data_IF_360537150915
#
_entry.id   IF_360537150915
#
_cell.length_a   1.000
_cell.length_b   1.000
_cell.length_c   1.000
_cell.angle_alpha   90.00
_cell.angle_beta   90.00
_cell.angle_gamma   90.00
#
_symmetry.space_group_name_H-M   'P 1'
#
loop_
_entity.id
_entity.type
_entity.pdbx_description
1 polymer ?
#
# COMPACT_ATOMS: atom_id res chain seq x y z
N UNK A 1 -11.88 -55.54 -20.44
CA UNK A 1 -11.00 -55.33 -21.67
C UNK A 1 -10.23 -53.84 -20.48
N UNK A 2 -9.08 -54.43 -20.22
CA UNK A 2 -7.99 -53.18 -19.84
C UNK A 2 -8.48 -51.86 -19.16
N UNK A 3 -7.70 -51.32 -18.09
CA UNK A 3 -6.51 -51.94 -16.99
C UNK A 3 -6.57 -51.22 -15.82
N UNK A 4 -6.59 -51.96 -14.82
CA UNK A 4 -6.13 -51.52 -13.65
C UNK A 4 -5.16 -50.94 -13.43
N UNK A 5 -4.83 -49.92 -12.45
CA UNK A 5 -3.36 -49.70 -12.11
C UNK A 5 -3.12 -48.22 -10.80
N UNK A 6 -3.09 -49.03 -9.36
CA UNK A 6 -2.95 -48.62 -8.55
C UNK A 6 -1.24 -48.14 -8.81
N UNK A 7 -0.74 -46.60 -7.84
CA UNK A 7 0.62 -46.58 -7.79
C UNK A 7 0.79 -45.53 -7.05
N UNK A 8 1.17 -45.93 -5.67
CA UNK A 8 1.48 -45.16 -4.69
C UNK A 8 2.99 -44.14 -4.89
N UNK A 9 3.40 -42.94 -4.34
CA UNK A 9 3.87 -42.51 -3.71
C UNK A 9 5.45 -42.19 -4.24
N UNK A 10 6.34 -40.83 -3.90
CA UNK A 10 6.62 -40.78 -2.67
C UNK A 10 6.74 -39.19 -2.25
N UNK A 11 6.45 -39.13 -0.96
CA UNK A 11 6.79 -38.17 0.00
C UNK A 11 7.89 -38.03 0.43
N UNK A 12 8.25 -37.34 0.31
CA UNK A 12 10.26 -37.03 0.62
C UNK A 12 10.01 -36.67 1.86
N UNK A 13 9.92 -37.40 2.75
CA UNK A 13 11.02 -36.76 3.91
C UNK A 13 12.31 -36.78 4.04
N UNK A 14 12.94 -35.24 4.04
CA UNK A 14 13.93 -35.44 4.41
C UNK A 14 14.57 -35.10 5.89
N UNK A 15 14.76 -35.71 6.71
CA UNK A 15 15.18 -35.81 8.00
C UNK A 15 16.52 -35.00 8.31
N UNK A 16 16.26 -33.71 8.83
CA UNK A 16 17.58 -33.20 10.09
C UNK A 16 16.83 -32.68 11.12
N UNK A 17 16.85 -33.60 12.44
CA UNK A 17 16.70 -32.94 13.39
C UNK A 17 17.93 -32.27 13.92
N UNK A 18 17.48 -30.86 14.45
CA UNK A 18 18.70 -30.09 15.07
C UNK A 18 17.92 -29.78 16.43
N UNK A 19 18.56 -30.19 17.53
CA UNK A 19 17.52 -30.15 18.57
C UNK A 19 17.72 -29.06 19.35
N UNK A 20 16.62 -28.97 20.00
CA UNK A 20 16.09 -28.13 20.84
C UNK A 20 14.79 -26.85 20.76
N UNK A 21 13.84 -27.15 21.04
CA UNK A 21 13.32 -26.65 22.04
C UNK A 21 11.38 -27.01 22.04
N UNK A 22 11.25 -27.38 23.22
CA UNK A 22 10.07 -28.06 23.96
C UNK A 22 8.88 -27.69 23.19
N UNK A 23 7.79 -28.55 23.20
CA UNK A 23 6.31 -28.21 22.89
C UNK A 23 5.41 -28.12 24.31
N UNK A 24 4.86 -27.20 24.59
CA UNK A 24 3.72 -27.24 25.34
C UNK A 24 2.59 -26.58 24.88
N UNK A 25 1.48 -27.28 25.11
CA UNK A 25 0.29 -26.80 24.59
C UNK A 25 -0.83 -25.90 24.77
N UNK A 26 -1.60 -25.29 23.75
CA UNK A 26 -2.60 -24.47 24.51
C UNK A 26 -3.42 -23.88 23.15
N UNK A 27 -4.35 -23.41 23.28
CA UNK A 27 -5.67 -23.14 22.20
C UNK A 27 -5.48 -21.72 21.43
N UNK A 28 -5.50 -21.08 20.63
CA UNK A 28 -6.28 -20.40 20.24
C UNK A 28 -6.48 -19.86 18.07
N UNK A 29 -6.85 -19.59 17.96
CA UNK A 29 -6.98 -19.04 16.47
C UNK A 29 -6.44 -17.79 16.96
N UNK A 30 -5.25 -17.25 16.07
CA UNK A 30 -5.02 -16.02 15.41
C UNK A 30 -4.08 -16.33 14.23
N UNK A 31 -5.28 -16.15 13.13
CA UNK A 31 -4.24 -15.66 11.13
C UNK A 31 -3.68 -14.28 11.82
N UNK A 32 -2.35 -14.46 11.64
CA UNK A 32 -1.55 -13.04 11.83
C UNK A 32 -0.30 -13.59 11.09
N UNK A 33 -0.08 -14.03 9.68
CA UNK A 33 0.89 -13.55 9.30
C UNK A 33 1.39 -11.96 8.91
N UNK A 34 2.18 -12.19 10.24
CA UNK A 34 3.34 -10.78 10.24
C UNK A 34 4.07 -10.97 9.57
N UNK A 35 3.89 -10.80 8.08
CA UNK A 35 5.45 -10.32 7.04
C UNK A 35 6.15 -9.41 7.94
N UNK A 36 6.74 -10.01 8.48
CA UNK A 36 8.34 -9.31 8.99
C UNK A 36 9.23 -8.81 7.71
N UNK A 37 9.21 -7.28 7.92
CA UNK A 37 9.97 -6.31 6.98
C UNK A 37 11.30 -6.39 7.33
N UNK A 38 11.90 -7.14 6.72
CA UNK A 38 13.35 -7.09 7.14
C UNK A 38 14.17 -5.81 6.58
N UNK A 39 14.24 -4.65 7.28
CA UNK A 39 14.93 -3.37 6.66
C UNK A 39 16.59 -3.94 6.74
N UNK A 40 16.65 -3.80 5.26
CA UNK A 40 18.18 -3.97 4.90
C UNK A 40 19.54 -2.78 5.65
N UNK A 41 20.21 -3.09 5.92
CA UNK A 41 20.68 -1.75 5.89
C UNK A 41 21.44 -1.35 4.70
N UNK A 42 21.59 -0.06 4.35
CA UNK A 42 21.98 0.09 2.68
C UNK A 42 23.52 0.66 3.01
N UNK A 43 24.22 -0.17 1.96
CA UNK A 43 25.77 0.02 1.94
C UNK A 43 25.73 1.55 1.88
N UNK A 44 27.05 2.10 2.80
CA UNK A 44 27.47 2.73 3.18
C UNK A 44 27.94 3.37 1.91
N UNK A 45 28.07 4.36 1.07
CA UNK A 45 29.13 4.44 -0.09
C UNK A 45 28.82 6.48 0.26
N UNK A 46 30.09 6.69 0.09
CA UNK A 46 30.41 8.53 0.86
C UNK A 46 29.65 9.75 -0.02
N UNK A 47 29.56 10.44 0.54
CA UNK A 47 29.23 12.16 -0.50
C UNK A 47 27.90 11.90 -0.84
N UNK A 48 26.65 12.11 0.28
CA UNK A 48 25.62 13.02 -0.03
C UNK A 48 25.57 13.65 1.94
N UNK A 49 25.79 15.19 2.01
CA UNK A 49 25.29 15.77 2.91
C UNK A 49 23.59 16.07 2.69
N UNK A 50 22.83 15.90 4.38
CA UNK A 50 21.54 16.71 4.53
C UNK A 50 20.45 15.85 4.31
N UNK A 51 20.79 14.05 4.55
CA UNK A 51 19.39 13.38 4.61
C UNK A 51 18.84 12.84 6.02
N UNK A 52 18.04 13.73 6.51
CA UNK A 52 16.75 13.83 7.36
C UNK A 52 16.08 12.96 7.23
N UNK A 53 15.65 11.95 5.73
CA UNK A 53 14.77 11.54 5.36
C UNK A 53 15.40 9.57 5.29
N UNK A 54 14.94 8.66 6.07
CA UNK A 54 15.14 7.35 6.48
C UNK A 54 14.64 6.99 4.31
N UNK A 55 15.74 6.31 3.80
CA UNK A 55 15.85 5.51 2.52
C UNK A 55 15.13 3.88 2.80
N UNK A 56 14.14 3.15 2.07
CA UNK A 56 14.47 1.81 2.27
C UNK A 56 13.68 1.21 1.00
N UNK A 57 13.68 -0.34 1.22
CA UNK A 57 13.50 -0.91 -0.27
C UNK A 57 12.68 -1.99 0.50
N UNK A 58 11.88 -2.62 -0.31
CA UNK A 58 10.81 -3.56 -0.32
C UNK A 58 11.18 -5.04 -1.43
N UNK A 59 11.07 -5.88 -1.13
CA UNK A 59 11.47 -6.90 -1.66
C UNK A 59 10.28 -7.02 -3.02
N UNK A 60 9.60 -6.71 -3.35
CA UNK A 60 8.88 -6.69 -4.55
C UNK A 60 9.81 -5.60 -5.61
N UNK A 61 10.68 -4.95 -5.16
CA UNK A 61 11.65 -3.41 -5.88
C UNK A 61 10.86 -2.09 -5.80
N UNK A 62 10.06 -2.29 -5.05
CA UNK A 62 9.45 -1.04 -4.75
C UNK A 62 10.62 -0.24 -3.04
N UNK A 63 10.74 1.39 -3.51
CA UNK A 63 11.59 1.60 -2.62
C UNK A 63 10.76 3.09 -2.27
N UNK A 64 11.19 3.52 -1.03
CA UNK A 64 10.50 4.73 -0.41
C UNK A 64 11.29 5.60 0.46
N UNK A 65 10.62 6.30 0.86
CA UNK A 65 11.42 7.46 1.22
C UNK A 65 10.15 7.38 2.82
N UNK A 66 10.66 8.46 4.36
CA UNK A 66 9.91 8.25 4.91
C UNK A 66 9.73 7.16 6.15
N UNK A 67 8.63 7.32 6.59
CA UNK A 67 8.73 6.30 7.88
C UNK A 67 7.79 5.10 7.12
N UNK A 68 8.58 4.06 6.95
CA UNK A 68 8.29 2.68 6.49
C UNK A 68 7.11 1.93 7.25
N UNK A 69 7.15 2.68 8.29
CA UNK A 69 6.09 1.63 9.40
C UNK A 69 4.69 1.83 8.97
N UNK A 70 4.44 2.81 8.42
CA UNK A 70 3.18 3.09 7.92
C UNK A 70 2.16 1.87 7.50
N UNK A 71 3.54 1.24 6.45
CA UNK A 71 2.80 -0.14 6.01
C UNK A 71 2.42 -1.18 6.35
N UNK A 72 3.53 -1.08 8.20
CA UNK A 72 2.51 -2.41 8.89
C UNK A 72 1.58 -1.70 9.57
N UNK A 73 0.88 -0.97 9.63
CA UNK A 73 -0.31 -0.45 10.02
C UNK A 73 -1.75 -0.73 9.13
N UNK A 74 -2.84 -0.94 9.99
CA UNK A 74 -4.13 -1.13 9.09
C UNK A 74 -4.41 -0.07 8.26
N UNK A 75 -4.17 0.14 7.11
CA UNK A 75 -3.85 1.20 6.23
C UNK A 75 -5.51 1.36 5.20
N UNK A 76 -6.27 2.54 5.46
CA UNK A 76 -7.24 2.78 4.52
C UNK A 76 -6.75 2.91 3.05
N UNK A 77 -6.96 2.44 2.30
CA UNK A 77 -6.90 2.59 0.99
C UNK A 77 -7.70 4.12 0.24
N UNK A 78 -7.73 5.15 -0.18
CA UNK A 78 -9.13 6.02 -0.96
C UNK A 78 -8.25 6.02 -2.44
N UNK A 79 -9.18 6.11 -3.00
CA UNK A 79 -9.80 6.28 -4.05
C UNK A 79 -10.83 6.88 -5.46
N UNK A 80 -10.61 7.77 -6.12
CA UNK A 80 -12.03 8.38 -6.36
C UNK A 80 -11.37 8.42 -8.36
N UNK A 81 -12.24 8.87 -8.72
CA UNK A 81 -12.22 9.28 -10.39
C UNK A 81 -11.72 10.25 -10.49
N UNK A 82 -11.47 10.63 -11.68
CA UNK A 82 -11.24 12.44 -12.25
C UNK A 82 -11.66 13.15 -12.26
N UNK A 83 -13.12 13.04 -12.35
CA UNK A 83 -14.43 13.80 -12.75
C UNK A 83 -15.19 12.99 -11.24
N UNK A 84 -15.50 14.12 -10.50
CA UNK A 84 -16.61 13.88 -9.63
C UNK A 84 -17.53 15.08 -9.30
N UNK A 85 -18.78 14.62 -8.79
CA UNK A 85 -19.99 15.41 -8.23
C UNK A 85 -19.85 16.35 -7.29
N UNK A 86 -20.35 17.48 -7.19
CA UNK A 86 -20.21 18.44 -5.47
C UNK A 86 -20.62 17.23 -4.17
N UNK A 87 -21.59 16.17 -4.28
CA UNK A 87 -21.66 15.70 -3.47
C UNK A 87 -20.74 14.80 -2.74
N UNK A 88 -20.37 14.03 -4.22
CA UNK A 88 -18.98 12.97 -3.95
C UNK A 88 -17.48 14.16 -3.08
N UNK A 89 -17.61 15.04 -4.13
CA UNK A 89 -16.61 15.77 -3.04
C UNK A 89 -16.75 15.93 -1.59
N UNK A 90 -18.49 16.95 -1.36
CA UNK A 90 -18.24 17.00 0.22
C UNK A 90 -17.78 15.36 0.88
N UNK A 91 -18.87 14.95 0.75
CA UNK A 91 -18.68 13.31 1.46
C UNK A 91 -17.08 12.90 1.82
N UNK A 92 -16.12 13.28 1.11
CA UNK A 92 -15.14 12.51 0.68
C UNK A 92 -13.95 13.47 1.36
N UNK A 93 -13.96 15.25 1.55
CA UNK A 93 -13.57 15.91 2.20
C UNK A 93 -14.27 15.55 3.85
N UNK A 94 -15.47 15.52 4.27
CA UNK A 94 -15.90 15.04 5.49
C UNK A 94 -15.37 13.67 5.88
N UNK A 95 -14.71 12.80 5.25
CA UNK A 95 -14.28 11.58 5.44
C UNK A 95 -12.90 11.92 5.87
N UNK A 96 -12.60 12.74 5.01
CA UNK A 96 -10.54 12.62 5.08
C UNK A 96 -10.60 13.56 6.51
N UNK A 97 -11.58 14.58 6.55
CA UNK A 97 -11.28 15.32 7.95
C UNK A 97 -10.99 14.19 9.31
N UNK A 98 -12.39 13.00 9.10
CA UNK A 98 -12.57 12.07 10.32
C UNK A 98 -11.32 11.67 10.52
N UNK A 99 -10.55 11.09 9.21
CA UNK A 99 -9.48 9.99 9.03
C UNK A 99 -8.46 10.94 9.58
N UNK A 100 -8.08 12.11 9.53
CA UNK A 100 -6.98 13.45 9.92
C UNK A 100 -6.98 13.32 11.67
N UNK A 101 -8.69 13.56 11.66
CA UNK A 101 -8.80 14.10 13.76
C UNK A 101 -8.37 12.32 13.85
N UNK A 102 -8.54 11.15 13.51
CA UNK A 102 -8.78 10.34 13.86
C UNK A 102 -7.47 9.41 13.73
N UNK A 103 -6.14 10.18 13.47
CA UNK A 103 -5.26 9.45 12.83
C UNK A 103 -4.92 8.23 11.86
N UNK A 104 -6.38 7.79 11.51
CA UNK A 104 -6.09 7.00 10.92
C UNK A 104 -5.31 6.30 9.55
N UNK A 105 -4.88 5.79 9.32
CA UNK A 105 -3.16 5.59 8.13
C UNK A 105 -4.09 5.82 6.61
N UNK A 106 -3.92 6.75 5.80
CA UNK A 106 -4.84 6.48 4.75
C UNK A 106 -3.55 6.34 3.74
N UNK A 107 -3.52 5.45 2.75
CA UNK A 107 -2.71 5.17 1.60
C UNK A 107 -3.44 5.47 0.43
N UNK A 108 -2.84 6.07 -0.85
CA UNK A 108 -3.37 6.52 -1.91
C UNK A 108 -2.18 6.66 -2.71
N UNK A 109 -2.65 6.76 -4.29
CA UNK A 109 -1.40 7.78 -5.42
C UNK A 109 -2.25 8.86 -5.98
N UNK A 110 -3.31 9.49 -5.28
CA UNK A 110 -3.19 10.94 -5.10
C UNK A 110 -3.06 11.62 -6.71
N UNK A 111 -3.71 10.98 -7.43
CA UNK A 111 -3.72 11.92 -8.65
C UNK A 111 -4.90 11.77 -9.18
N UNK A 112 -5.68 11.75 -8.79
CA UNK A 112 -7.26 12.55 -8.72
C UNK A 112 -7.34 13.81 -8.46
N UNK A 113 -8.38 14.99 -8.46
CA UNK A 113 -7.99 16.22 -8.09
C UNK A 113 -8.70 15.66 -6.67
N UNK A 114 -9.60 14.98 -6.23
CA UNK A 114 -10.74 14.75 -5.36
C UNK A 114 -9.35 13.80 -4.39
N UNK A 115 -8.76 13.13 -4.30
CA UNK A 115 -7.34 12.43 -3.91
C UNK A 115 -6.97 13.72 -3.54
N UNK A 116 -5.93 14.56 -4.53
CA UNK A 116 -5.15 15.62 -4.16
C UNK A 116 -5.39 16.06 -3.05
N UNK A 117 -7.02 16.71 -3.30
CA UNK A 117 -7.76 17.15 -1.64
C UNK A 117 -7.93 16.70 -0.38
N UNK A 118 -8.18 15.40 -0.89
CA UNK A 118 -7.71 14.34 0.56
C UNK A 118 -5.91 14.33 1.25
N UNK A 119 -5.50 13.94 0.25
CA UNK A 119 -3.96 14.64 0.61
C UNK A 119 -3.20 15.45 1.43
N UNK A 120 -3.89 16.84 0.65
CA UNK A 120 -4.11 18.09 1.13
C UNK A 120 -4.35 18.47 2.73
N UNK A 121 -5.47 17.65 2.90
CA UNK A 121 -6.09 17.66 4.30
C UNK A 121 -5.25 17.00 5.46
N UNK A 122 -4.59 15.36 4.67
CA UNK A 122 -4.03 14.79 5.77
C UNK A 122 -2.29 15.11 6.31
N UNK A 123 -1.75 15.75 5.20
CA UNK A 123 -0.64 16.79 5.43
C UNK A 123 -1.05 17.43 6.18
N UNK A 124 -1.66 18.76 6.03
CA UNK A 124 -2.10 19.90 6.97
C UNK A 124 -2.23 19.72 7.93
N UNK A 125 -3.21 17.66 8.66
CA UNK A 125 -3.43 17.77 10.21
C UNK A 125 -1.92 16.91 10.60
N UNK A 126 -0.92 16.75 9.44
CA UNK A 126 0.72 16.18 10.18
C UNK A 126 -0.57 14.54 10.07
N UNK A 127 -1.33 14.30 9.62
CA UNK A 127 -1.63 12.80 9.34
C UNK A 127 -1.40 11.43 8.97
N UNK A 128 -1.11 10.64 9.72
CA UNK A 128 -0.24 9.07 8.88
C UNK A 128 -0.78 8.98 7.26
N UNK A 129 -0.12 8.97 6.39
CA UNK A 129 -0.16 9.56 4.94
C UNK A 129 0.64 8.27 4.34
N UNK A 130 0.49 7.19 3.81
CA UNK A 130 1.70 6.79 2.44
C UNK A 130 0.95 7.25 1.16
N UNK A 131 1.94 7.51 0.38
CA UNK A 131 1.82 8.58 -0.82
C UNK A 131 2.64 7.20 -1.92
N UNK A 132 2.03 6.65 -2.87
CA UNK A 132 2.00 5.68 -3.68
C UNK A 132 2.29 6.20 -5.39
N UNK A 133 3.76 6.42 -6.02
CA UNK A 133 3.75 7.10 -6.83
C UNK A 133 4.43 5.85 -8.22
N UNK A 134 3.84 6.11 -9.42
CA UNK A 134 4.55 4.67 -10.17
C UNK A 134 5.56 5.64 -11.06
N UNK A 135 6.35 6.46 -10.46
CA UNK A 135 7.13 7.28 -11.18
C UNK A 135 8.61 6.78 -10.38
N UNK A 136 9.98 6.84 -10.55
CA UNK A 136 11.18 7.08 -10.00
C UNK A 136 11.11 7.86 -8.88
N UNK A 137 11.77 7.85 -7.38
CA UNK A 137 11.77 9.12 -6.38
C UNK A 137 12.71 9.75 -6.70
N UNK A 138 12.69 11.20 -6.92
CA UNK A 138 13.97 12.19 -7.26
C UNK A 138 13.41 12.89 -6.29
N UNK A 139 14.25 13.27 -5.16
CA UNK A 139 13.96 13.84 -3.48
C UNK A 139 13.63 15.67 -4.47
N UNK A 140 14.47 16.22 -5.19
CA UNK A 140 14.34 17.08 -6.04
C UNK A 140 13.29 17.98 -6.58
N UNK A 141 12.52 17.06 -6.97
CA UNK A 141 11.35 16.83 -7.73
C UNK A 141 9.56 16.32 -7.07
N UNK A 142 10.15 16.12 -5.31
CA UNK A 142 9.08 15.94 -4.85
C UNK A 142 8.45 17.09 -4.54
N UNK A 143 7.35 17.39 -3.73
CA UNK A 143 6.95 18.73 -3.44
C UNK A 143 6.96 18.62 -1.85
N UNK A 144 7.62 19.77 -1.57
CA UNK A 144 8.25 20.49 -0.35
C UNK A 144 7.19 19.90 0.67
N UNK A 145 5.73 19.94 1.29
CA UNK A 145 5.16 19.43 1.97
C UNK A 145 5.14 18.13 1.86
N UNK A 146 5.41 16.96 0.89
CA UNK A 146 5.43 15.52 1.22
C UNK A 146 7.27 15.14 1.55
N UNK A 147 8.02 15.71 1.31
CA UNK A 147 9.22 16.00 2.11
C UNK A 147 8.97 16.25 3.71
N UNK A 148 8.67 17.65 4.30
CA UNK A 148 8.19 17.72 5.50
C UNK A 148 7.40 16.74 6.31
N UNK A 149 6.46 16.24 5.66
CA UNK A 149 5.71 15.28 6.21
C UNK A 149 6.27 13.78 6.38
N UNK A 150 7.31 13.55 5.55
CA UNK A 150 7.95 12.17 5.35
C UNK A 150 9.14 12.46 6.78
N UNK A 151 9.47 13.75 6.82
CA UNK A 151 10.99 14.11 7.24
C UNK A 151 10.45 14.08 9.18
N UNK A 152 8.97 14.27 9.06
CA UNK A 152 8.38 14.51 10.73
C UNK A 152 7.64 13.05 10.56
N UNK A 153 8.10 11.74 9.83
CA UNK A 153 7.46 10.86 10.21
C UNK A 153 5.78 10.57 9.92
N UNK A 154 4.99 11.57 9.90
CA UNK A 154 3.70 11.33 9.17
C UNK A 154 3.44 10.99 8.01
N UNK A 155 4.59 10.72 7.19
CA UNK A 155 4.31 10.52 6.07
C UNK A 155 5.45 9.36 5.46
N UNK A 156 4.64 8.45 4.31
CA UNK A 156 5.98 7.82 3.16
C UNK A 156 5.66 7.98 1.91
N UNK A 157 6.47 7.92 1.39
CA UNK A 157 6.52 7.84 -0.12
C UNK A 157 7.43 6.88 -0.97
N UNK A 158 6.37 6.24 -1.67
CA UNK A 158 7.19 4.94 -2.43
C UNK A 158 6.87 4.71 -3.44
N UNK A 159 7.84 4.30 -4.20
CA UNK A 159 8.05 4.21 -5.59
C UNK A 159 8.40 2.70 -6.29
N UNK A 160 7.08 2.49 -7.10
CA UNK A 160 7.11 0.92 -7.68
C UNK A 160 7.56 0.98 -8.68
N UNK A 161 8.63 1.35 -8.62
CA UNK A 161 9.55 1.58 -9.74
C UNK A 161 9.43 1.40 -11.43
N UNK A 162 9.33 2.87 -11.84
CA UNK A 162 8.79 3.06 -13.20
C UNK A 162 10.33 2.26 -14.37
N UNK A 163 10.66 1.53 -14.08
CA UNK A 163 11.54 0.80 -15.08
C UNK A 163 10.91 0.28 -16.49
N UNK A 164 9.80 -0.09 -16.51
CA UNK A 164 8.95 0.06 -17.81
C UNK A 164 7.80 0.81 -18.51
N UNK A 165 8.68 0.81 -19.67
CA UNK A 165 7.91 1.68 -20.97
C UNK A 165 6.32 2.03 -21.11
N UNK A 166 5.73 1.45 -19.97
CA UNK A 166 4.30 0.82 -20.26
C UNK A 166 3.53 2.31 -20.31
N UNK A 167 2.20 2.00 -20.84
CA UNK A 167 1.12 2.89 -20.85
C UNK A 167 0.60 3.13 -19.51
N UNK A 168 0.41 4.78 -19.76
CA UNK A 168 0.31 5.78 -18.11
C UNK A 168 -0.96 4.95 -17.32
N UNK A 169 -1.94 4.41 -18.20
CA UNK A 169 -2.91 3.80 -18.04
C UNK A 169 -2.86 2.20 -16.99
N UNK A 170 -1.65 1.37 -17.69
CA UNK A 170 -1.40 0.38 -17.13
C UNK A 170 -0.69 0.52 -15.71
N UNK A 171 0.62 1.53 -15.65
CA UNK A 171 0.82 1.96 -14.71
C UNK A 171 -0.25 2.71 -13.48
N UNK A 172 -0.81 3.12 -14.24
CA UNK A 172 -1.91 3.86 -13.14
C UNK A 172 -2.74 2.33 -12.20
N UNK A 173 -3.26 1.53 -13.01
CA UNK A 173 -3.76 0.62 -12.75
C UNK A 173 -2.70 -0.60 -11.56
N UNK A 174 -1.76 -0.78 -12.42
CA UNK A 174 -1.18 -1.63 -11.24
C UNK A 174 -0.30 -1.18 -10.12
N UNK A 175 -0.73 0.45 -10.08
CA UNK A 175 -0.13 0.94 -8.87
C UNK A 175 -1.47 0.70 -7.81
N UNK A 176 -2.69 1.40 -8.27
CA UNK A 176 -3.77 0.93 -7.38
C UNK A 176 -4.39 0.04 -6.65
N UNK A 177 -3.81 -1.51 -7.71
CA UNK A 177 -3.62 -2.72 -7.31
C UNK A 177 -2.97 -3.13 -6.15
N UNK A 178 -1.48 -2.08 -6.03
CA UNK A 178 -0.78 -2.60 -5.37
C UNK A 178 -1.10 -1.67 -4.02
N UNK A 179 -1.81 -0.13 -4.18
CA UNK A 179 -2.45 0.06 -2.55
C UNK A 179 -3.44 -0.46 -2.17
N UNK A 180 -3.96 -0.66 -3.40
CA UNK A 180 -5.71 -1.38 -2.05
C UNK A 180 -5.22 -3.32 -1.37
N UNK A 181 -3.85 -3.75 -2.00
CA UNK A 181 -3.59 -5.10 -1.42
C UNK A 181 -2.59 -4.87 -0.18
N UNK A 182 -2.13 -3.97 -0.01
CA UNK A 182 -1.53 -3.07 1.38
C UNK A 182 -2.54 -2.34 1.97
N UNK A 183 -3.88 -2.39 1.91
CA UNK A 183 -4.83 -1.84 2.82
C UNK A 183 -5.58 -2.93 3.46
N UNK A 184 -6.09 -2.58 4.45
CA UNK A 184 -6.76 -3.45 5.40
C UNK A 184 -8.42 -3.00 4.88
N UNK A 185 -8.59 -2.42 4.31
CA UNK A 185 -10.00 -1.80 3.62
C UNK A 185 -9.64 -0.45 2.60
N UNK A 186 -10.36 -1.03 1.75
CA UNK A 186 -11.09 0.15 0.79
C UNK A 186 -11.95 1.39 0.56
N UNK A 187 -11.56 2.43 0.62
CA UNK A 187 -12.82 3.35 0.25
C UNK A 187 -12.66 4.28 -0.68
N UNK A 188 -13.98 4.35 -1.75
CA UNK A 188 -14.00 4.92 -2.95
C UNK A 188 -14.70 6.16 -2.93
N UNK A 189 -14.34 7.44 -2.67
CA UNK A 189 -15.18 8.61 -3.00
C UNK A 189 -15.79 9.05 -4.27
N UNK A 190 -15.55 8.65 -5.23
CA UNK A 190 -16.21 8.35 -6.45
C UNK A 190 -16.24 7.57 -7.65
N UNK A 191 -16.71 6.95 -8.05
CA UNK A 191 -16.52 6.33 -9.26
C UNK A 191 -17.33 6.63 -10.59
N UNK A 192 -16.53 6.83 -11.44
CA UNK A 192 -17.43 7.46 -13.49
C UNK A 192 -17.65 6.42 -13.79
N UNK A 193 -18.78 6.27 -14.32
CA UNK A 193 -19.46 4.95 -15.20
C UNK A 193 -18.82 4.56 -16.10
N UNK A 194 -18.51 3.57 -16.27
CA UNK A 194 -16.93 3.27 -17.61
C UNK A 194 -16.18 3.19 -17.07
N UNK A 195 -15.31 3.83 -16.40
CA UNK A 195 -14.23 3.99 -15.35
C UNK A 195 -13.32 2.66 -15.24
N UNK A 196 -12.07 3.17 -15.21
CA UNK A 196 -11.04 1.60 -14.89
C UNK A 196 -11.05 1.56 -13.53
N UNK A 197 -11.33 2.65 -12.80
CA UNK A 197 -11.44 2.08 -11.38
C UNK A 197 -12.84 1.51 -10.89
N UNK A 198 -13.52 1.63 -11.84
CA UNK A 198 -14.89 0.61 -11.63
C UNK A 198 -15.08 -0.48 -11.86
N UNK A 199 -14.06 -1.13 -13.05
CA UNK A 199 -13.45 -2.33 -13.39
C UNK A 199 -12.52 -3.41 -12.32
N UNK A 200 -11.57 -1.86 -11.62
CA UNK A 200 -10.86 -2.61 -10.54
C UNK A 200 -11.60 -2.59 -9.10
N UNK A 201 -12.56 -1.91 -8.44
CA UNK A 201 -13.22 -2.08 -7.40
C UNK A 201 -13.73 -3.51 -7.86
N UNK A 202 -14.99 -3.87 -8.39
CA UNK A 202 -15.54 -4.80 -9.18
C UNK A 202 -14.78 -6.20 -8.85
N UNK A 203 -13.21 -6.30 -8.91
CA UNK A 203 -12.26 -7.10 -9.39
C UNK A 203 -12.12 -7.13 -7.70
N UNK A 204 -11.57 -6.25 -6.84
CA UNK A 204 -11.08 -6.12 -5.56
C UNK A 204 -12.46 -6.70 -4.71
N UNK A 205 -13.74 -6.56 -4.95
CA UNK A 205 -14.61 -7.37 -3.95
C UNK A 205 -14.37 -9.11 -4.51
N UNK A 206 -14.71 -9.45 -5.71
CA UNK A 206 -14.55 -10.74 -6.30
C UNK A 206 -12.87 -10.90 -5.38
N UNK A 207 -12.26 -10.09 -5.29
CA UNK A 207 -10.78 -11.20 -4.59
C UNK A 207 -11.13 -10.85 -3.19
N UNK A 208 -12.29 -10.70 -2.37
CA UNK A 208 -12.69 -10.81 -1.36
C UNK A 208 -12.02 -9.61 -0.13
N UNK A 209 -11.54 -8.50 -0.96
CA UNK A 209 -11.19 -7.30 0.30
C UNK A 209 -12.50 -6.18 0.16
N UNK A 210 -12.52 -5.47 1.35
CA UNK A 210 -13.64 -4.68 1.98
C UNK A 210 -13.39 -3.36 1.11
N UNK A 211 -14.72 -3.17 0.49
CA UNK A 211 -15.25 -2.14 -0.37
C UNK A 211 -15.74 -1.31 -0.53
N UNK A 212 -15.84 -0.02 0.20
CA UNK A 212 -16.62 1.05 0.62
C UNK A 212 -16.58 2.34 0.13
N UNK A 213 -18.19 2.51 -0.53
CA UNK A 213 -18.53 3.59 -1.34
C UNK A 213 -18.47 4.87 -0.47
N UNK A 214 -18.32 6.13 -0.48
CA UNK A 214 -19.01 7.39 0.13
C UNK A 214 -20.25 7.73 -0.72
N UNK A 215 -21.06 7.91 0.14
CA UNK A 215 -22.22 8.20 -0.53
C UNK A 215 -22.59 9.95 0.19
#
# INVERSE_FOLDING_TARGET
>A
MGKHFDRHLPIQKCDTVCSNCQIYAGLLFVWRDNKSIKLEKPLQNSMIKNSLLSVWFLKGGEHGIGNAELLAKPLTAFFASRQCSGVAIRAAMDWAVDQARSKNPVISGFHSPLEQSVLEVMLTAGAPCVIVVARRLDQAHLPPGWLQAAAAGSAAVVSMDGTTRQLSAEMAERRNEWVARHAARIVIGHVSVGGSLRRQADKWVRDGLGVDYLS
#
